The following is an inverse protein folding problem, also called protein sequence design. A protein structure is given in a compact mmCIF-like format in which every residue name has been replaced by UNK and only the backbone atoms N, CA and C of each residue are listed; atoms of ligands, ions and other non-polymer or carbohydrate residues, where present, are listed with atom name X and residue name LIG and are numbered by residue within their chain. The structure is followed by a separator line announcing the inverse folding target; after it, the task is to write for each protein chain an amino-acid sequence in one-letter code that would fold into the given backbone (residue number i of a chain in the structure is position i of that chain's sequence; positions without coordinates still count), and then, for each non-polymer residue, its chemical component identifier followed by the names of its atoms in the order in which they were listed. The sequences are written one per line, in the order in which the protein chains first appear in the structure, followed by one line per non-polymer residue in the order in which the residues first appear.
data_IF_129003877687
#
_entry.id   IF_129003877687
#
_cell.length_a   1.000
_cell.length_b   1.000
_cell.length_c   1.000
_cell.angle_alpha   90.00
_cell.angle_beta   90.00
_cell.angle_gamma   90.00
#
_symmetry.space_group_name_H-M   'P 1'
#
loop_
_entity.id
_entity.type
_entity.pdbx_description
1 polymer ?
#
# COMPACT_ATOMS: atom_id res chain seq x y z
N UNK A 1 42.26 25.03 35.14
CA UNK A 1 42.18 23.78 34.37
C UNK A 1 40.93 23.23 34.12
N UNK A 2 40.17 24.08 34.45
CA UNK A 2 38.71 22.72 34.39
C UNK A 2 37.88 23.95 33.43
N UNK A 3 37.91 24.67 32.94
CA UNK A 3 37.49 25.72 31.81
C UNK A 3 37.77 25.30 30.42
N UNK A 4 38.89 24.76 30.20
CA UNK A 4 39.17 23.87 28.80
C UNK A 4 38.90 22.40 28.56
N UNK A 5 38.56 22.22 29.70
CA UNK A 5 38.47 20.22 29.88
C UNK A 5 36.27 20.58 29.21
N UNK A 6 35.83 21.59 30.25
CA UNK A 6 34.18 22.01 29.81
C UNK A 6 33.94 21.95 28.04
N UNK A 7 34.89 22.48 27.41
CA UNK A 7 34.74 22.92 26.08
C UNK A 7 35.20 21.92 25.02
N UNK A 8 35.72 20.43 25.51
CA UNK A 8 36.35 19.56 24.89
C UNK A 8 35.07 18.79 24.72
N UNK A 9 34.40 18.61 25.93
CA UNK A 9 33.23 17.80 26.81
C UNK A 9 32.33 18.19 25.90
N UNK A 10 31.71 20.11 25.92
CA UNK A 10 30.83 20.00 25.22
C UNK A 10 30.59 19.88 23.09
N UNK A 11 32.12 19.86 22.90
CA UNK A 11 32.29 19.62 21.45
C UNK A 11 31.87 18.30 21.07
N UNK A 12 32.56 17.45 21.89
CA UNK A 12 31.99 16.05 21.59
C UNK A 12 30.63 15.46 21.54
N UNK A 13 29.80 16.58 22.35
CA UNK A 13 28.54 15.94 22.74
C UNK A 13 27.83 16.24 21.51
N UNK A 14 27.81 17.71 20.44
CA UNK A 14 27.55 18.20 19.79
C UNK A 14 28.01 16.97 18.29
N UNK A 15 29.35 16.65 18.23
CA UNK A 15 29.33 15.39 16.88
C UNK A 15 28.67 14.10 17.39
N UNK A 16 28.06 13.60 18.63
CA UNK A 16 27.57 12.47 18.97
C UNK A 16 26.34 12.54 18.35
N UNK A 17 25.40 14.10 18.51
CA UNK A 17 24.28 14.42 18.48
C UNK A 17 24.08 14.62 16.35
N UNK A 18 25.13 14.43 15.70
CA UNK A 18 25.03 15.04 14.38
C UNK A 18 25.11 13.42 13.71
N UNK A 19 25.80 12.32 14.72
CA UNK A 19 25.78 11.05 13.52
C UNK A 19 24.17 10.21 13.83
N UNK A 20 23.27 10.79 14.39
CA UNK A 20 22.17 10.29 15.32
C UNK A 20 20.84 10.80 14.21
N UNK A 21 21.33 11.94 12.73
CA UNK A 21 20.24 12.70 12.23
C UNK A 21 20.46 11.48 11.05
N UNK A 22 21.09 10.66 10.38
CA UNK A 22 21.41 9.65 9.38
C UNK A 22 21.13 8.07 9.04
N UNK A 23 20.36 7.80 10.12
CA UNK A 23 19.33 6.56 9.87
C UNK A 23 18.12 6.39 10.88
N UNK A 24 17.01 7.22 10.15
CA UNK A 24 15.52 7.67 10.50
C UNK A 24 14.96 7.01 9.43
N UNK A 25 15.60 6.75 7.61
CA UNK A 25 14.26 6.03 7.57
C UNK A 25 13.57 5.04 7.35
N UNK A 26 12.83 5.05 8.42
CA UNK A 26 11.91 4.07 9.35
C UNK A 26 12.01 2.67 7.52
N UNK A 27 12.67 1.90 7.86
CA UNK A 27 12.37 0.30 7.58
C UNK A 27 11.22 -0.12 8.94
N UNK A 28 10.58 0.73 9.11
CA UNK A 28 9.15 -0.29 9.52
C UNK A 28 9.06 -2.47 8.63
N UNK A 29 9.28 -2.48 9.54
CA UNK A 29 8.64 -4.03 10.01
C UNK A 29 7.44 -4.03 9.80
N UNK A 30 6.62 -3.68 8.67
CA UNK A 30 5.41 -4.01 8.63
C UNK A 30 5.23 -5.54 8.70
N UNK A 31 4.56 -5.73 9.72
CA UNK A 31 4.13 -7.01 9.73
C UNK A 31 3.42 -7.06 8.23
N UNK A 32 3.71 -8.31 7.24
CA UNK A 32 3.23 -8.29 6.11
C UNK A 32 1.73 -8.74 5.98
N UNK A 33 0.92 -8.11 6.85
CA UNK A 33 -0.43 -8.33 6.86
C UNK A 33 -0.62 -8.07 4.99
N UNK A 34 -1.03 -9.16 4.06
CA UNK A 34 -1.37 -9.44 3.49
C UNK A 34 -1.84 -8.36 2.33
N UNK A 35 -1.09 -6.93 1.82
CA UNK A 35 -1.34 -6.07 1.76
C UNK A 35 -1.72 -6.44 0.44
N UNK A 36 -3.32 -6.11 0.17
CA UNK A 36 -4.37 -6.40 -0.88
C UNK A 36 -3.56 -5.79 -2.07
N UNK A 37 -4.28 -6.21 -3.34
CA UNK A 37 -3.96 -5.33 -4.36
C UNK A 37 -4.73 -3.98 -4.66
N UNK A 38 -4.95 -3.24 -5.25
CA UNK A 38 -5.83 -2.09 -5.65
C UNK A 38 -5.57 -2.02 -7.37
N UNK A 39 -6.73 -2.31 -7.99
CA UNK A 39 -7.13 -2.49 -9.15
C UNK A 39 -7.52 -1.53 -9.84
N UNK A 40 -6.94 -0.80 -10.61
CA UNK A 40 -7.86 0.77 -10.96
C UNK A 40 -8.14 -0.05 -12.67
N UNK A 41 -9.35 0.99 -13.02
CA UNK A 41 -10.01 0.35 -14.13
C UNK A 41 -10.23 2.03 -14.82
N UNK A 42 -10.04 2.34 -15.73
CA UNK A 42 -10.17 3.52 -16.68
C UNK A 42 -11.83 3.52 -17.05
N UNK A 43 -11.68 4.37 -17.15
CA UNK A 43 -13.73 4.72 -18.47
C UNK A 43 -13.04 3.95 -19.27
N UNK A 44 -14.80 3.44 -20.29
CA UNK A 44 -14.26 3.33 -21.79
C UNK A 44 -15.03 1.31 -21.37
N UNK A 45 -14.74 0.18 -22.36
CA UNK A 45 -14.67 -1.11 -22.58
C UNK A 45 -14.24 -1.79 -21.72
N UNK A 46 -14.09 -2.55 -20.92
CA UNK A 46 -13.87 -4.09 -19.80
C UNK A 46 -14.02 -5.13 -20.82
N UNK A 47 -13.06 -5.36 -21.37
CA UNK A 47 -12.49 -6.51 -22.20
C UNK A 47 -12.53 -7.75 -21.28
N UNK A 48 -12.80 -9.12 -21.95
CA UNK A 48 -12.47 -10.12 -21.10
C UNK A 48 -11.70 -10.80 -20.76
N UNK A 49 -10.42 -9.74 -21.22
CA UNK A 49 -8.72 -10.24 -20.90
C UNK A 49 -8.47 -9.42 -19.79
N UNK A 50 -9.18 -8.48 -19.32
CA UNK A 50 -8.95 -7.23 -18.86
C UNK A 50 -9.68 -7.98 -16.94
N UNK A 51 -10.85 -8.49 -17.44
CA UNK A 51 -11.73 -9.00 -16.43
C UNK A 51 -10.76 -10.28 -15.75
N UNK A 52 -10.37 -10.73 -16.68
CA UNK A 52 -9.80 -12.12 -16.24
C UNK A 52 -8.38 -11.98 -15.04
N UNK A 53 -7.45 -11.16 -15.75
CA UNK A 53 -6.80 -9.98 -15.24
C UNK A 53 -6.93 -9.89 -13.66
N UNK A 54 -8.12 -9.54 -13.23
CA UNK A 54 -8.35 -8.59 -12.57
C UNK A 54 -8.78 -10.28 -11.16
N UNK A 55 -9.32 -11.15 -11.89
CA UNK A 55 -9.60 -12.25 -11.50
C UNK A 55 -8.57 -12.99 -10.46
N UNK A 56 -7.39 -12.95 -11.86
CA UNK A 56 -6.38 -13.64 -11.25
C UNK A 56 -5.55 -12.56 -10.27
N UNK A 57 -5.12 -11.93 -10.04
CA UNK A 57 -4.78 -10.78 -9.43
C UNK A 57 -5.16 -10.58 -7.89
N UNK A 58 -6.56 -10.44 -8.35
CA UNK A 58 -7.43 -10.72 -6.77
C UNK A 58 -7.25 -12.49 -5.84
N UNK A 59 -6.55 -13.67 -6.77
CA UNK A 59 -6.97 -15.20 -6.39
C UNK A 59 -8.14 -15.40 -6.11
N UNK A 60 -8.65 -14.83 -6.60
CA UNK A 60 -10.48 -15.41 -6.46
C UNK A 60 -10.99 -16.29 -6.98
N UNK A 61 -10.06 -17.81 -7.49
CA UNK A 61 -10.37 -18.58 -8.36
C UNK A 61 -9.50 -19.77 -7.04
N UNK A 62 -8.56 -19.26 -5.66
CA UNK A 62 -8.32 -20.21 -5.21
C UNK A 62 -9.19 -19.54 -3.85
N UNK A 63 -10.10 -19.12 -3.74
CA UNK A 63 -11.35 -19.30 -2.94
C UNK A 63 -11.81 -17.92 -2.98
N UNK A 64 -12.40 -17.67 -1.55
CA UNK A 64 -13.44 -16.39 -1.14
C UNK A 64 -14.58 -15.90 -1.89
N UNK A 65 -14.82 -14.41 -1.51
CA UNK A 65 -15.70 -14.27 -1.95
C UNK A 65 -15.87 -12.75 -3.03
N UNK A 66 -16.24 -12.26 -3.87
CA UNK A 66 -16.18 -11.26 -4.39
C UNK A 66 -17.54 -10.52 -4.09
N UNK A 67 -18.06 -9.04 -4.06
CA UNK A 67 -18.76 -7.84 -3.67
C UNK A 67 -18.97 -6.97 -4.22
N UNK A 68 -19.82 -7.17 -5.97
CA UNK A 68 -19.75 -6.28 -6.45
C UNK A 68 -20.75 -4.98 -6.07
N UNK A 69 -20.36 -3.55 -6.16
CA UNK A 69 -21.00 -2.49 -5.54
C UNK A 69 -21.50 -1.56 -6.71
N UNK A 70 -22.78 -1.59 -7.07
CA UNK A 70 -23.31 -1.09 -8.26
C UNK A 70 -23.93 0.10 -8.54
N UNK A 71 -23.69 1.16 -7.60
CA UNK A 71 -24.16 2.32 -7.08
C UNK A 71 -23.52 3.23 -8.62
N UNK A 72 -22.36 3.41 -8.78
CA UNK A 72 -22.38 4.37 -10.08
C UNK A 72 -23.34 4.13 -11.21
N UNK A 73 -23.54 2.28 -11.50
CA UNK A 73 -24.54 3.02 -12.51
C UNK A 73 -26.30 3.27 -12.76
N UNK A 74 -26.64 3.54 -13.30
CA UNK A 74 -28.32 3.84 -13.36
C UNK A 74 -28.98 2.51 -13.66
N UNK A 75 -28.04 1.68 -14.14
CA UNK A 75 -29.19 0.35 -14.16
C UNK A 75 -28.65 -1.15 -12.64
N UNK A 76 -28.71 -0.81 -11.97
CA UNK A 76 -27.63 -1.51 -10.34
C UNK A 76 -28.08 -2.92 -10.58
N UNK A 77 -29.18 -3.63 -11.23
CA UNK A 77 -29.59 -4.54 -11.32
C UNK A 77 -28.61 -5.71 -12.22
N UNK A 78 -28.33 -4.99 -13.36
CA UNK A 78 -27.73 -5.17 -14.44
C UNK A 78 -26.02 -5.85 -13.93
N UNK A 79 -25.71 -5.28 -13.46
CA UNK A 79 -23.89 -6.21 -12.73
C UNK A 79 -24.13 -7.29 -12.27
N UNK A 80 -25.23 -7.59 -11.44
CA UNK A 80 -25.55 -9.24 -11.26
C UNK A 80 -25.42 -10.01 -11.83
N UNK A 81 -26.26 -9.77 -12.83
CA UNK A 81 -26.86 -10.49 -14.15
C UNK A 81 -24.92 -10.68 -14.93
N UNK A 82 -24.57 -9.81 -15.76
CA UNK A 82 -23.32 -9.86 -16.61
C UNK A 82 -22.16 -10.51 -15.83
N UNK A 83 -22.00 -9.92 -14.11
CA UNK A 83 -20.90 -10.56 -13.52
C UNK A 83 -21.06 -12.51 -13.27
N UNK A 84 -21.93 -12.78 -13.17
CA UNK A 84 -22.16 -14.60 -13.50
C UNK A 84 -21.68 -15.34 -14.79
N UNK A 85 -21.77 -14.45 -15.83
CA UNK A 85 -21.84 -14.97 -17.30
C UNK A 85 -20.12 -14.62 -17.50
N UNK A 86 -18.97 -14.71 -16.23
CA UNK A 86 -17.45 -14.19 -16.88
C UNK A 86 -16.53 -15.52 -15.86
#
# INVERSE_FOLDING_TARGET
MTRLGFIITLLGFICFACNSSHQQEQKQEQEEHSKGALFIIGGGSRPAELVERMINESGLREGGYAVVLPMSSSLPDSAIIWSSEQ
#
